data_IF_150529889577
#
_entry.id   IF_150529889577
#
_cell.length_a   1.000
_cell.length_b   1.000
_cell.length_c   1.000
_cell.angle_alpha   90.00
_cell.angle_beta   90.00
_cell.angle_gamma   90.00
#
_symmetry.space_group_name_H-M   'P 1'
#
loop_
_entity.id
_entity.type
_entity.pdbx_description
1 polymer ?
#
# COMPACT_ATOMS: atom_id res chain seq x y z
N UNK A 1 11.98 -8.32 -31.00
CA UNK A 1 11.50 -8.22 -29.91
C UNK A 1 10.00 -8.69 -30.23
N UNK A 2 9.06 -10.00 -30.25
CA UNK A 2 8.15 -10.18 -30.39
C UNK A 2 7.17 -9.16 -29.67
N UNK A 3 6.38 -8.60 -30.13
CA UNK A 3 5.01 -7.78 -29.45
C UNK A 3 4.20 -9.11 -28.51
N UNK A 4 3.78 -8.74 -27.67
CA UNK A 4 3.05 -9.71 -26.71
C UNK A 4 1.53 -9.22 -27.60
N UNK A 5 1.15 -10.30 -27.76
CA UNK A 5 -0.31 -10.70 -27.97
C UNK A 5 -1.28 -10.20 -27.32
N UNK A 6 -1.21 -10.09 -25.60
CA UNK A 6 -1.96 -9.39 -24.78
C UNK A 6 -0.96 -7.73 -24.57
N UNK A 7 -1.85 -7.17 -23.68
CA UNK A 7 -1.86 -5.98 -23.29
C UNK A 7 -0.92 -6.32 -21.93
N UNK A 8 0.07 -5.19 -21.55
CA UNK A 8 0.60 -5.44 -20.09
C UNK A 8 -0.38 -4.84 -18.96
N UNK A 9 0.01 -5.62 -17.72
CA UNK A 9 -1.31 -4.96 -16.92
C UNK A 9 -0.08 -4.14 -15.72
N UNK A 10 -0.43 -3.05 -16.06
CA UNK A 10 0.34 -1.72 -14.70
C UNK A 10 -0.40 -1.83 -13.14
N UNK A 11 -0.02 -2.74 -12.60
CA UNK A 11 -0.76 -2.13 -11.17
C UNK A 11 -0.36 -0.97 -10.28
N UNK A 12 -1.04 -0.19 -10.28
CA UNK A 12 -0.52 1.52 -9.72
C UNK A 12 -1.19 0.84 -8.30
N UNK A 13 -0.06 1.75 -7.32
CA UNK A 13 -0.69 1.59 -5.48
C UNK A 13 -0.37 2.71 -5.20
N UNK A 14 -0.66 3.65 -4.39
CA UNK A 14 -0.30 4.44 -3.54
C UNK A 14 0.06 4.42 -2.25
N UNK A 15 1.06 3.74 -1.48
CA UNK A 15 1.28 4.14 0.08
C UNK A 15 1.54 5.20 0.44
N UNK A 16 0.67 5.53 0.93
CA UNK A 16 -0.11 7.25 1.80
C UNK A 16 0.58 6.33 3.47
N UNK A 17 1.71 7.69 3.71
CA UNK A 17 1.81 7.62 4.96
C UNK A 17 0.84 8.87 5.23
N UNK A 18 0.16 8.38 6.08
CA UNK A 18 -1.50 8.96 6.28
C UNK A 18 -1.41 9.46 8.10
N UNK A 19 -0.90 10.37 8.03
CA UNK A 19 -0.26 11.09 9.56
C UNK A 19 -1.16 12.68 9.86
N UNK A 20 -2.67 12.34 9.91
CA UNK A 20 -3.44 13.51 10.48
C UNK A 20 -2.87 14.51 11.75
N UNK A 21 -1.73 14.00 12.17
CA UNK A 21 -1.21 14.52 12.92
C UNK A 21 -0.34 15.76 12.38
N UNK A 22 0.01 15.48 11.03
CA UNK A 22 1.15 16.67 10.95
C UNK A 22 0.76 17.50 10.83
N UNK A 23 1.80 18.63 11.45
CA UNK A 23 1.78 20.08 11.28
C UNK A 23 3.16 20.54 10.51
N UNK A 24 3.14 21.68 10.10
CA UNK A 24 4.62 22.75 9.61
C UNK A 24 5.28 22.88 10.69
N UNK A 25 4.35 23.17 11.55
CA UNK A 25 5.62 23.98 13.10
C UNK A 25 5.79 22.80 14.19
N UNK A 26 5.71 21.27 13.67
CA UNK A 26 6.02 20.32 14.65
C UNK A 26 5.33 20.47 15.81
N UNK A 27 3.99 20.78 15.65
CA UNK A 27 3.41 20.69 17.04
C UNK A 27 2.09 20.22 16.28
N UNK A 28 1.62 18.80 16.97
CA UNK A 28 0.59 18.36 16.60
C UNK A 28 -1.11 18.93 16.85
N UNK A 29 -1.48 19.05 16.05
CA UNK A 29 -3.28 19.93 16.42
C UNK A 29 -3.67 18.84 16.93
N UNK A 30 -4.78 19.81 17.75
CA UNK A 30 -6.16 19.09 18.46
C UNK A 30 -6.66 17.52 17.39
N UNK A 31 -7.15 17.05 18.15
CA UNK A 31 -8.34 15.89 17.48
C UNK A 31 -9.03 16.29 16.47
N UNK A 32 -9.76 18.31 16.39
CA UNK A 32 -10.83 18.18 15.99
C UNK A 32 -10.07 19.07 14.68
N UNK A 33 -9.33 19.30 14.25
CA UNK A 33 -8.30 19.64 13.73
C UNK A 33 -7.58 18.28 12.81
N UNK A 34 -7.87 17.23 13.86
CA UNK A 34 -7.33 16.11 12.73
C UNK A 34 -8.28 15.37 11.97
N UNK A 35 -9.71 15.77 12.94
CA UNK A 35 -10.96 15.53 11.94
C UNK A 35 -11.06 16.16 10.73
N UNK A 36 -11.02 16.85 10.92
CA UNK A 36 -11.37 18.17 9.90
C UNK A 36 -10.29 17.69 8.58
N UNK A 37 -9.35 17.38 8.72
CA UNK A 37 -8.37 17.18 7.88
C UNK A 37 -9.13 15.35 7.11
N UNK A 38 -9.24 14.77 7.93
CA UNK A 38 -9.60 13.95 7.72
C UNK A 38 -10.99 13.39 7.17
N UNK A 39 -12.01 14.36 7.53
CA UNK A 39 -13.29 14.70 6.91
C UNK A 39 -13.03 15.34 5.09
N UNK A 40 -11.91 16.17 5.25
CA UNK A 40 -11.92 16.72 4.10
C UNK A 40 -11.09 15.88 2.66
N UNK A 41 -10.38 14.89 3.51
CA UNK A 41 -9.99 14.01 2.87
C UNK A 41 -10.43 13.05 2.44
N UNK A 42 -12.08 12.25 3.13
CA UNK A 42 -12.62 11.58 2.79
C UNK A 42 -13.78 11.80 1.77
N UNK A 43 -13.98 13.28 1.57
CA UNK A 43 -14.80 14.32 0.67
C UNK A 43 -14.12 13.72 -0.86
N UNK A 44 -12.67 14.37 -0.66
CA UNK A 44 -11.71 14.12 -2.17
C UNK A 44 -11.61 12.64 -2.32
N UNK A 45 -11.25 11.44 -1.83
CA UNK A 45 -11.93 10.21 -1.89
C UNK A 45 -12.78 9.90 -2.77
N UNK A 46 -14.06 10.26 -2.37
CA UNK A 46 -15.22 10.21 -2.83
C UNK A 46 -15.57 11.04 -4.07
N UNK A 47 -14.81 12.12 -4.31
CA UNK A 47 -15.10 12.78 -5.36
C UNK A 47 -14.19 12.10 -6.32
N UNK A 48 -12.59 11.88 -5.98
CA UNK A 48 -12.26 11.29 -7.05
C UNK A 48 -12.34 9.79 -7.59
N UNK A 49 -13.24 9.14 -6.85
CA UNK A 49 -13.61 7.28 -6.95
C UNK A 49 -14.41 7.33 -8.29
N UNK A 50 -14.72 8.44 -9.35
CA UNK A 50 -15.37 8.50 -10.20
C UNK A 50 -14.49 8.02 -11.74
N UNK A 51 -13.32 7.96 -11.10
CA UNK A 51 -11.93 7.58 -12.41
C UNK A 51 -11.72 6.44 -11.53
N UNK A 52 -11.89 5.07 -12.99
CA UNK A 52 -11.99 3.99 -12.67
C UNK A 52 -11.06 3.55 -13.97
N UNK A 53 -10.48 2.37 -13.05
CA UNK A 53 -9.07 1.73 -13.74
C UNK A 53 -10.05 0.67 -15.05
N UNK A 54 -9.57 -0.18 -15.34
CA UNK A 54 -9.60 -1.18 -16.35
C UNK A 54 -11.14 -2.47 -15.88
N UNK A 55 -10.79 -2.71 -14.68
CA UNK A 55 -11.42 -3.16 -14.29
C UNK A 55 -12.92 -2.54 -13.67
N UNK A 56 -13.12 -1.44 -13.61
CA UNK A 56 -14.20 -0.22 -13.13
C UNK A 56 -13.90 -0.36 -11.53
N UNK A 57 -13.06 -0.33 -11.22
CA UNK A 57 -12.43 -0.25 -9.68
C UNK A 57 -11.63 1.39 -9.64
N UNK A 58 -12.66 1.86 -8.16
CA UNK A 58 -12.77 3.37 -8.16
C UNK A 58 -10.68 3.93 -7.83
N UNK A 59 -10.15 4.74 -8.15
CA UNK A 59 -8.78 5.16 -7.68
C UNK A 59 -9.03 5.00 -6.04
N UNK A 60 -7.82 4.12 -5.39
CA UNK A 60 -8.21 3.57 -3.90
C UNK A 60 -6.52 3.79 -3.47
N UNK A 61 -6.46 4.31 -2.43
CA UNK A 61 -5.17 4.33 -1.89
C UNK A 61 -5.00 3.18 -0.63
N UNK A 62 -3.52 2.66 -0.60
CA UNK A 62 -3.61 2.19 1.07
C UNK A 62 -3.14 3.67 1.80
N UNK A 63 -3.57 3.54 3.09
CA UNK A 63 -3.93 4.59 3.66
C UNK A 63 -2.94 3.52 5.56
N UNK A 64 -1.52 4.36 5.07
CA UNK A 64 -0.83 3.46 6.36
C UNK A 64 -0.82 4.48 7.18
N UNK A 65 -1.52 4.00 8.73
CA UNK A 65 -1.72 4.92 9.19
C UNK A 65 -0.96 4.65 10.72
N UNK A 66 -0.76 5.73 11.27
CA UNK A 66 0.67 5.70 12.45
C UNK A 66 0.00 5.66 13.73
N UNK A 67 0.73 4.34 14.04
CA UNK A 67 -0.34 3.38 15.17
C UNK A 67 -0.48 4.65 17.33
N UNK A 68 1.09 5.54 16.61
CA UNK A 68 1.32 6.65 17.32
C UNK A 68 0.14 7.65 17.70
N UNK A 69 -0.57 8.11 16.22
CA UNK A 69 -1.54 9.14 16.49
C UNK A 69 -3.20 8.24 16.67
N UNK A 70 -3.25 7.00 17.26
CA UNK A 70 -4.32 6.50 17.38
C UNK A 70 -5.39 7.17 18.23
N UNK A 71 -6.44 7.69 16.73
CA UNK A 71 -7.94 7.88 17.83
C UNK A 71 -9.26 7.11 17.00
N UNK A 72 -9.54 6.63 17.81
CA UNK A 72 -10.80 5.98 17.08
C UNK A 72 -12.10 6.42 16.44
N UNK A 73 -12.11 7.98 16.48
CA UNK A 73 -12.61 8.43 15.87
C UNK A 73 -12.53 8.65 14.17
N UNK A 74 -10.71 8.77 14.21
CA UNK A 74 -9.96 9.08 13.03
C UNK A 74 -10.06 7.60 12.34
N UNK A 75 -9.78 6.16 13.09
CA UNK A 75 -9.98 5.13 12.20
C UNK A 75 -11.27 5.01 11.68
N UNK A 76 -12.64 5.12 12.64
CA UNK A 76 -13.77 5.11 12.02
C UNK A 76 -14.10 5.37 10.90
N UNK A 77 -13.69 6.98 10.74
CA UNK A 77 -13.88 7.43 9.41
C UNK A 77 -13.19 6.85 8.35
N UNK A 78 -12.16 6.09 9.07
CA UNK A 78 -11.09 5.51 7.37
C UNK A 78 -11.56 3.98 7.61
N UNK A 79 -12.40 3.66 8.11
CA UNK A 79 -12.97 2.21 8.19
C UNK A 79 -14.14 2.54 7.03
N UNK A 80 -14.85 3.34 7.51
CA UNK A 80 -16.14 3.54 6.66
C UNK A 80 -15.59 3.65 4.94
N UNK A 81 -14.63 4.15 5.09
CA UNK A 81 -14.28 4.95 3.65
C UNK A 81 -13.71 3.75 2.78
N UNK A 82 -13.21 2.41 3.97
CA UNK A 82 -12.56 1.49 3.42
C UNK A 82 -13.96 0.26 3.07
N UNK A 83 -14.92 0.49 3.78
CA UNK A 83 -15.93 -0.18 3.54
C UNK A 83 -16.78 0.54 2.52
N UNK A 84 -16.80 1.22 1.78
CA UNK A 84 -16.95 1.90 0.37
C UNK A 84 -16.21 2.08 -0.79
N UNK A 85 -14.88 0.97 -0.31
CA UNK A 85 -14.13 0.47 -1.07
C UNK A 85 -13.30 1.84 -1.83
N UNK A 86 -12.82 2.54 -1.18
CA UNK A 86 -12.25 3.95 -1.47
C UNK A 86 -10.81 3.91 -0.84
N UNK A 87 -10.35 2.74 -0.64
CA UNK A 87 -9.33 2.65 0.27
C UNK A 87 -9.24 1.06 1.03
N UNK A 88 -7.55 1.04 1.73
CA UNK A 88 -7.42 0.29 3.03
C UNK A 88 -6.38 0.57 3.76
N UNK A 89 -6.67 0.36 5.31
CA UNK A 89 -5.65 0.71 6.28
C UNK A 89 -5.11 -0.53 6.36
N UNK A 90 -3.54 0.13 6.77
CA UNK A 90 -2.75 -0.46 6.68
C UNK A 90 -1.64 -0.09 8.42
N UNK A 91 -0.49 -0.58 8.62
CA UNK A 91 0.13 -0.35 9.48
C UNK A 91 1.27 0.73 9.46
N UNK A 92 1.64 1.90 9.89
CA UNK A 92 2.12 2.56 9.89
C UNK A 92 3.05 2.98 11.14
N UNK A 93 4.14 2.80 11.59
CA UNK A 93 4.55 3.42 13.06
C UNK A 93 5.80 4.40 12.92
N UNK A 94 6.00 5.66 13.24
CA UNK A 94 7.09 5.99 13.84
C UNK A 94 7.81 5.46 15.19
N UNK A 95 9.25 5.07 15.23
CA UNK A 95 9.61 4.36 16.26
C UNK A 95 10.92 5.15 16.20
N UNK A 96 11.95 5.05 17.86
CA UNK A 96 12.87 5.28 17.98
C UNK A 96 13.72 6.69 17.57
N UNK A 97 12.82 7.63 17.68
CA UNK A 97 12.58 9.14 17.30
C UNK A 97 14.07 9.97 17.96
N UNK A 98 13.51 10.15 19.44
CA UNK A 98 14.00 10.80 20.49
C UNK A 98 15.41 9.63 21.19
N UNK A 99 14.76 8.48 20.83
CA UNK A 99 15.94 7.61 20.99
C UNK A 99 16.03 6.57 20.36
N UNK A 100 16.48 5.64 20.53
CA UNK A 100 16.33 3.76 19.92
C UNK A 100 15.45 3.01 20.61
N UNK A 101 14.67 2.68 20.21
CA UNK A 101 13.55 1.75 20.64
C UNK A 101 13.87 0.57 21.05
N UNK A 102 13.56 -0.68 21.06
CA UNK A 102 13.90 -1.33 21.58
C UNK A 102 12.97 -2.77 21.01
N UNK A 103 13.12 -4.47 20.90
CA UNK A 103 12.32 -5.32 20.69
C UNK A 103 11.35 -5.69 21.64
N UNK A 104 10.74 -5.58 22.51
CA UNK A 104 9.83 -5.47 23.33
C UNK A 104 8.74 -4.73 23.34
N UNK A 105 9.17 -2.88 23.38
CA UNK A 105 8.45 -1.92 22.96
C UNK A 105 7.87 -1.96 21.38
N UNK A 106 8.60 -2.49 20.50
CA UNK A 106 8.36 -2.48 19.17
C UNK A 106 7.08 -3.95 19.01
N UNK A 107 7.48 -4.84 19.56
CA UNK A 107 6.49 -5.67 19.57
C UNK A 107 5.17 -5.58 19.92
N UNK A 108 5.19 -5.07 21.06
CA UNK A 108 3.84 -4.84 22.09
C UNK A 108 2.86 -3.93 21.04
N UNK A 109 3.51 -2.48 20.61
CA UNK A 109 3.10 -1.54 19.66
C UNK A 109 2.26 -2.44 18.93
N UNK A 110 3.14 -3.29 17.87
CA UNK A 110 2.12 -3.81 16.79
C UNK A 110 1.69 -4.79 16.99
N UNK A 111 1.39 -5.31 18.31
CA UNK A 111 0.59 -6.48 18.25
C UNK A 111 -0.81 -5.47 18.93
N UNK A 112 -0.75 -4.57 19.64
CA UNK A 112 -1.51 -4.03 20.32
C UNK A 112 -2.45 -3.24 19.04
N UNK A 113 -1.60 -2.11 18.16
CA UNK A 113 -2.39 -1.69 17.24
C UNK A 113 -2.95 -2.61 15.71
N UNK A 114 -2.32 -3.42 15.73
CA UNK A 114 -2.87 -4.43 14.77
C UNK A 114 -4.20 -5.05 15.24
N UNK A 115 -4.32 -5.41 16.42
CA UNK A 115 -5.27 -6.48 17.17
C UNK A 115 -6.43 -5.08 16.88
N UNK A 116 -6.20 -3.94 17.77
CA UNK A 116 -7.41 -3.13 17.72
C UNK A 116 -8.04 -2.73 15.84
N UNK A 117 -6.99 -2.20 14.82
CA UNK A 117 -7.39 -2.07 13.78
C UNK A 117 -8.17 -3.20 13.00
N UNK A 118 -7.72 -4.89 13.72
CA UNK A 118 -8.52 -5.97 13.32
C UNK A 118 -9.75 -6.07 14.20
N UNK A 119 -9.55 -5.82 15.22
CA UNK A 119 -10.86 -6.70 15.85
C UNK A 119 -12.02 -5.02 16.43
N UNK A 120 -11.70 -3.59 16.49
CA UNK A 120 -12.39 -2.88 16.67
C UNK A 120 -12.95 -2.22 15.47
N UNK A 121 -12.19 -2.08 13.98
CA UNK A 121 -12.16 -1.27 13.24
C UNK A 121 -12.87 -2.27 12.08
N UNK A 122 -12.09 -3.71 12.06
CA UNK A 122 -12.20 -4.55 11.09
C UNK A 122 -11.25 -4.47 10.03
N UNK A 123 -10.33 -3.74 9.86
CA UNK A 123 -9.57 -2.99 8.55
C UNK A 123 -8.67 -4.14 8.35
N UNK A 124 -8.21 -5.14 8.77
CA UNK A 124 -7.05 -6.00 8.05
C UNK A 124 -7.57 -6.69 7.94
N UNK A 125 -6.40 -7.70 7.42
CA UNK A 125 -6.69 -9.27 6.35
C UNK A 125 -6.21 -10.39 7.50
N UNK A 126 -7.60 -11.41 6.63
CA UNK A 126 -6.49 -12.74 7.19
C UNK A 126 -6.30 -13.85 5.99
N UNK A 127 -5.49 -14.56 6.63
CA UNK A 127 -4.86 -15.56 5.73
C UNK A 127 -5.38 -17.15 6.22
N UNK A 128 -6.06 -17.64 5.22
CA UNK A 128 -6.90 -18.95 5.54
C UNK A 128 -5.65 -19.84 5.59
N UNK A 129 -5.73 -21.05 6.16
CA UNK A 129 -6.56 -21.55 7.63
C UNK A 129 -6.14 -20.46 9.22
N UNK A 130 -5.23 -19.52 9.28
CA UNK A 130 -4.94 -18.49 10.34
C UNK A 130 -5.42 -17.60 10.71
N UNK A 131 -5.83 -17.73 11.89
CA UNK A 131 -7.10 -16.55 12.38
C UNK A 131 -6.11 -15.46 13.04
N UNK A 132 -5.17 -15.07 12.69
CA UNK A 132 -4.17 -14.34 13.11
C UNK A 132 -4.43 -12.49 11.90
N UNK A 133 -4.66 -11.81 12.59
CA UNK A 133 -4.60 -10.78 11.12
C UNK A 133 -3.36 -10.38 10.60
N UNK A 134 -3.47 -9.85 9.64
CA UNK A 134 -2.44 -9.79 9.01
C UNK A 134 -2.43 -8.73 8.05
N UNK A 135 -1.53 -7.78 7.83
CA UNK A 135 -0.99 -6.42 7.58
C UNK A 135 0.19 -6.23 7.05
N UNK A 136 0.46 -5.12 6.28
CA UNK A 136 1.59 -4.07 5.02
C UNK A 136 2.07 -3.23 6.13
N UNK A 137 3.16 -3.06 6.27
CA UNK A 137 4.19 -2.18 6.91
C UNK A 137 4.69 -0.75 6.32
N UNK A 138 4.48 0.07 7.03
CA UNK A 138 5.55 1.27 6.00
C UNK A 138 6.35 1.44 7.82
N UNK A 139 7.57 2.01 7.48
CA UNK A 139 8.27 2.67 8.09
C UNK A 139 7.91 3.98 8.30
N UNK A 140 7.44 4.96 9.44
CA UNK A 140 7.54 6.24 9.15
C UNK A 140 9.01 7.38 8.81
N UNK A 141 10.18 7.16 9.15
CA UNK A 141 11.16 7.63 8.95
C UNK A 141 11.89 6.77 8.20
N UNK A 142 11.42 5.78 7.55
CA UNK A 142 11.66 4.58 6.48
C UNK A 142 13.14 3.90 6.64
N UNK A 143 13.41 3.97 8.25
CA UNK A 143 14.60 3.56 8.85
C UNK A 143 14.49 1.88 8.96
N UNK A 144 13.65 1.30 8.05
CA UNK A 144 13.12 -0.36 8.36
C UNK A 144 14.77 -1.11 8.67
N UNK A 145 14.43 -1.86 9.33
CA UNK A 145 15.21 -2.90 10.21
C UNK A 145 16.71 -2.19 10.79
N UNK A 146 16.24 -1.08 11.71
CA UNK A 146 17.58 -0.24 11.83
C UNK A 146 18.45 -0.07 11.00
N UNK A 147 17.68 0.61 9.91
CA UNK A 147 18.71 0.68 8.11
C UNK A 147 19.47 2.64 8.61
N UNK A 148 19.11 3.08 9.33
CA UNK A 148 19.74 4.11 9.56
C UNK A 148 20.91 4.66 10.72
N UNK A 149 21.35 2.90 11.25
CA UNK A 149 22.24 2.46 12.02
C UNK A 149 21.60 3.07 14.14
N UNK A 150 20.74 3.01 14.46
CA UNK A 150 20.37 3.34 15.60
C UNK A 150 19.40 4.49 15.60
N UNK A 151 19.12 5.55 14.53
CA UNK A 151 18.50 6.31 14.45
C UNK A 151 17.01 6.24 13.67
N UNK A 152 15.65 6.63 14.52
CA UNK A 152 14.41 6.48 14.06
C UNK A 152 14.27 5.00 14.28
N UNK A 153 14.64 4.38 14.74
CA UNK A 153 14.69 2.53 15.43
C UNK A 153 14.91 2.30 16.08
N UNK A 154 16.37 1.60 16.20
CA UNK A 154 17.02 0.59 17.15
C UNK A 154 16.77 -0.55 17.32
N UNK A 155 15.87 -0.69 16.91
CA UNK A 155 15.62 -2.52 16.75
C UNK A 155 16.34 -3.23 15.56
N UNK A 156 17.77 -3.91 15.87
CA UNK A 156 18.03 -4.72 14.33
C UNK A 156 17.15 -6.23 14.39
N UNK A 157 16.04 -6.25 15.04
CA UNK A 157 15.35 -7.72 14.99
C UNK A 157 13.97 -7.21 14.37
N UNK A 158 14.28 -6.04 13.86
CA UNK A 158 12.22 -5.57 13.55
C UNK A 158 12.05 -6.62 12.00
N UNK A 159 12.54 -6.74 11.58
CA UNK A 159 12.00 -7.90 10.33
C UNK A 159 11.41 -8.97 10.50
N UNK A 160 11.84 -9.49 12.26
CA UNK A 160 11.61 -10.92 12.84
C UNK A 160 10.09 -10.55 13.26
N UNK A 161 10.58 -9.52 14.23
CA UNK A 161 9.13 -8.74 14.63
C UNK A 161 7.37 -8.22 13.70
N UNK A 162 7.93 -8.19 13.01
CA UNK A 162 7.36 -7.88 11.62
C UNK A 162 6.72 -9.25 11.06
N UNK A 163 7.57 -10.05 11.16
CA UNK A 163 7.02 -11.64 10.57
C UNK A 163 6.05 -11.90 11.71
N UNK A 164 6.97 -12.02 12.53
CA UNK A 164 5.61 -12.92 13.46
C UNK A 164 4.43 -12.15 14.30
N UNK A 165 4.80 -11.21 14.54
CA UNK A 165 3.38 -10.31 14.43
C UNK A 165 2.31 -10.03 13.37
N UNK A 166 2.74 -10.82 12.01
CA UNK A 166 1.87 -11.11 10.92
C UNK A 166 1.70 -9.95 9.59
N UNK A 167 2.96 -9.33 9.66
CA UNK A 167 3.48 -8.55 8.52
C UNK A 167 3.68 -9.32 7.14
N UNK A 168 2.65 -9.16 6.40
CA UNK A 168 3.11 -10.13 4.69
C UNK A 168 3.69 -9.17 4.02
N UNK A 169 4.06 -7.59 3.80
CA UNK A 169 4.96 -6.92 2.67
C UNK A 169 5.03 -5.91 3.92
N UNK A 170 6.30 -4.96 3.23
CA UNK A 170 6.63 -4.09 3.68
C UNK A 170 6.73 -2.98 2.45
N UNK A 171 6.19 -1.63 2.41
CA UNK A 171 6.36 -0.69 1.23
C UNK A 171 6.92 0.27 1.66
N UNK A 172 8.28 0.37 2.31
CA UNK A 172 8.96 1.46 2.91
C UNK A 172 9.98 2.14 1.85
N UNK A 173 9.82 1.17 1.34
CA UNK A 173 11.30 2.11 -0.05
C UNK A 173 10.83 2.20 -1.24
N UNK A 174 11.64 3.24 -2.16
CA UNK A 174 12.56 3.60 -1.97
C UNK A 174 12.73 4.76 -0.66
N UNK A 175 14.01 4.80 0.08
CA UNK A 175 14.24 6.27 0.66
C UNK A 175 14.45 6.90 0.66
N UNK A 176 15.54 7.08 -0.77
CA UNK A 176 16.26 8.19 -1.09
C UNK A 176 15.98 10.38 -1.06
N UNK A 177 16.80 10.68 -0.31
CA UNK A 177 17.96 10.16 -0.37
C UNK A 177 18.94 10.13 1.10
N UNK A 178 17.78 9.41 1.89
CA UNK A 178 18.55 9.19 3.06
C UNK A 178 19.10 8.30 3.22
N UNK A 179 19.81 7.95 3.88
CA UNK A 179 20.97 6.80 4.72
C UNK A 179 20.24 5.34 4.89
N UNK A 180 19.41 5.59 4.98
CA UNK A 180 18.19 4.03 4.55
C UNK A 180 18.22 3.51 3.73
N UNK A 181 18.31 4.16 2.26
CA UNK A 181 17.87 3.94 1.62
C UNK A 181 19.02 2.52 1.24
N UNK A 182 18.33 1.47 0.65
CA UNK A 182 19.29 0.29 0.53
C UNK A 182 19.52 -0.54 -1.24
N UNK A 183 20.59 -0.70 -1.08
CA UNK A 183 21.43 -1.05 -2.75
C UNK A 183 20.40 -1.68 -3.71
N UNK A 184 19.33 -2.00 -3.46
CA UNK A 184 18.13 -2.82 -3.72
C UNK A 184 17.17 -2.49 -3.86
N UNK A 185 16.75 -1.94 -5.32
CA UNK A 185 15.92 -0.89 -5.92
C UNK A 185 14.90 -1.80 -6.94
N UNK A 186 13.78 -1.19 -7.88
CA UNK A 186 13.17 -1.37 -8.85
C UNK A 186 12.98 -3.09 -8.55
N UNK A 187 12.19 -3.85 -8.04
CA UNK A 187 12.19 -5.00 -7.50
C UNK A 187 10.70 -5.71 -6.42
N UNK A 188 10.31 -6.92 -6.56
CA UNK A 188 9.61 -7.29 -5.36
C UNK A 188 10.83 -8.00 -5.33
N UNK A 189 10.60 -8.59 -3.64
CA UNK A 189 11.84 -9.59 -3.13
C UNK A 189 11.82 -9.66 -1.77
N UNK A 190 12.47 -10.85 -1.23
CA UNK A 190 12.43 -11.25 0.43
C UNK A 190 13.84 -10.55 0.97
N UNK A 191 13.77 -10.63 1.97
CA UNK A 191 15.17 -10.57 2.59
C UNK A 191 16.30 -11.37 2.54
N UNK A 192 17.00 -11.27 1.98
CA UNK A 192 18.63 -11.90 1.82
C UNK A 192 19.18 -12.70 2.65
N UNK A 193 19.36 -11.76 4.34
CA UNK A 193 19.87 -11.82 5.64
C UNK A 193 18.51 -12.52 6.36
N UNK A 194 19.50 -12.96 7.78
CA UNK A 194 18.55 -13.07 8.46
C UNK A 194 17.58 -12.56 9.29
N UNK A 195 16.16 -12.66 9.19
CA UNK A 195 15.44 -11.32 9.67
C UNK A 195 15.67 -10.94 11.82
N UNK A 196 16.10 -10.97 12.60
CA UNK A 196 17.01 -11.18 13.64
C UNK A 196 18.14 -10.14 13.92
N UNK A 197 18.75 -9.54 12.37
CA UNK A 197 20.11 -8.95 12.45
C UNK A 197 19.62 -7.50 11.61
N UNK A 198 19.83 -6.34 11.91
CA UNK A 198 19.87 -5.57 10.79
C UNK A 198 20.06 -5.60 9.58
N UNK A 199 19.16 -4.82 9.05
CA UNK A 199 19.51 -4.72 7.27
C UNK A 199 19.16 -5.64 6.72
N UNK A 200 18.50 -6.83 7.28
CA UNK A 200 18.72 -7.99 6.62
C UNK A 200 17.89 -8.01 4.74
N UNK A 201 17.24 -7.21 4.47
CA UNK A 201 16.73 -6.50 2.98
C UNK A 201 17.16 -5.63 2.54
N UNK A 202 18.87 -5.79 2.87
CA UNK A 202 19.66 -4.78 2.22
C UNK A 202 20.00 -5.12 0.76
N UNK A 203 20.34 -7.24 0.56
CA UNK A 203 19.45 -8.02 -0.44
C UNK A 203 18.82 -8.63 -0.58
N UNK A 204 18.44 -9.86 -1.28
CA UNK A 204 17.86 -11.02 -1.68
C UNK A 204 17.25 -11.06 -3.04
N UNK A 205 16.86 -12.36 -2.97
CA UNK A 205 16.44 -12.76 -4.10
C UNK A 205 15.25 -12.04 -4.68
N UNK A 206 14.30 -11.48 -5.99
CA UNK A 206 13.52 -11.64 -6.31
C UNK A 206 12.41 -12.30 -6.68
N UNK A 207 11.30 -11.77 -6.25
CA UNK A 207 10.25 -12.97 -6.30
C UNK A 207 9.83 -13.71 -7.98
N UNK A 208 9.99 -14.51 -7.73
CA UNK A 208 9.80 -15.14 -9.60
C UNK A 208 9.11 -16.82 -8.93
N UNK A 209 7.84 -16.77 -10.67
CA UNK A 209 7.02 -17.82 -10.85
C UNK A 209 8.03 -19.64 -9.88
N UNK A 210 7.53 -19.88 -9.06
CA UNK A 210 7.75 -21.76 -8.57
C UNK A 210 8.66 -20.77 -7.10
N UNK A 211 8.52 -19.66 -6.64
CA UNK A 211 9.25 -19.54 -5.45
C UNK A 211 8.66 -19.73 -4.31
N UNK A 212 9.06 -19.91 -3.27
CA UNK A 212 8.42 -20.15 -1.87
C UNK A 212 8.48 -18.46 -1.15
N UNK A 213 8.45 -17.27 -1.32
CA UNK A 213 8.52 -16.28 -0.07
C UNK A 213 8.18 -16.30 0.92
N UNK A 214 9.18 -15.43 1.73
CA UNK A 214 9.19 -15.80 3.47
C UNK A 214 8.51 -14.76 3.39
N UNK A 215 7.51 -13.69 4.35
CA UNK A 215 6.92 -12.65 4.57
C UNK A 215 7.76 -12.10 5.77
N UNK A 216 7.95 -10.77 5.90
CA UNK A 216 7.48 -9.61 4.69
C UNK A 216 8.20 -9.85 3.42
N UNK A 217 7.67 -9.40 2.50
CA UNK A 217 7.74 -9.35 0.97
C UNK A 217 7.95 -7.97 1.14
N UNK A 218 9.00 -7.46 0.04
CA UNK A 218 9.49 -5.71 0.12
C UNK A 218 9.09 -5.66 -1.27
N UNK A 219 7.76 -4.43 -1.26
CA UNK A 219 7.59 -3.86 -2.50
C UNK A 219 7.97 -2.39 -2.49
N UNK A 220 9.30 -2.47 -3.36
CA UNK A 220 10.29 -0.90 -3.43
C UNK A 220 9.32 -0.06 -4.69
N UNK A 221 9.37 1.05 -5.26
CA UNK A 221 8.59 1.89 -6.16
C UNK A 221 9.95 2.24 -6.98
N UNK A 222 9.10 3.14 -8.12
CA UNK A 222 10.14 2.96 -9.26
C UNK A 222 11.21 3.92 -8.18
N UNK A 223 12.88 3.65 -8.57
CA UNK A 223 13.19 4.67 -8.37
C UNK A 223 14.78 4.32 -9.71
N UNK A 224 14.38 6.23 -10.65
CA UNK A 224 14.49 5.88 -12.21
C UNK A 224 15.19 7.67 -11.86
N UNK A 225 15.90 7.41 -13.44
CA UNK A 225 16.43 8.56 -13.98
C UNK A 225 15.75 9.68 -14.69
N UNK A 226 15.74 10.82 -14.16
CA UNK A 226 15.36 11.93 -15.26
C UNK A 226 16.29 12.51 -16.21
N UNK A 227 15.98 11.87 -17.35
CA UNK A 227 17.37 12.64 -18.20
C UNK A 227 17.05 13.88 -18.53
N UNK A 228 16.09 14.82 -18.29
CA UNK A 228 15.39 15.67 -19.28
C UNK A 228 15.84 17.16 -18.25
N UNK A 229 16.79 17.16 -17.40
CA UNK A 229 18.03 18.91 -17.19
C UNK A 229 18.61 18.79 -18.18
N UNK A 230 18.54 20.03 -18.88
CA UNK A 230 20.31 20.32 -18.97
C UNK A 230 20.80 21.43 -18.75
N UNK A 231 22.33 21.51 -18.48
CA UNK A 231 22.95 22.77 -18.15
C UNK A 231 24.17 22.26 -18.86
N UNK A 232 24.13 23.99 -19.44
CA UNK A 232 24.58 24.05 -20.85
C UNK A 232 24.90 22.95 -22.44
N UNK A 233 23.55 22.71 -22.13
CA UNK A 233 22.87 21.54 -23.28
C UNK A 233 23.61 20.35 -22.85
N UNK A 234 23.70 19.93 -21.65
CA UNK A 234 24.45 18.29 -21.39
C UNK A 234 23.69 17.98 -20.34
N UNK A 235 22.96 16.58 -20.35
CA UNK A 235 22.18 16.26 -19.56
C UNK A 235 22.95 15.92 -18.25
N UNK A 236 21.27 16.49 -17.08
CA UNK A 236 22.27 15.92 -15.66
C UNK A 236 20.92 15.14 -15.43
N UNK A 237 21.45 14.12 -14.81
CA UNK A 237 19.75 13.31 -14.52
C UNK A 237 19.69 13.96 -13.05
N UNK A 238 18.65 13.69 -12.98
CA UNK A 238 17.56 13.91 -11.49
C UNK A 238 17.33 12.42 -11.04
N UNK A 239 16.98 12.26 -9.79
CA UNK A 239 16.50 10.98 -9.52
C UNK A 239 14.41 11.21 -9.43
N UNK A 240 14.12 10.38 -9.55
CA UNK A 240 12.45 10.21 -9.64
C UNK A 240 12.20 8.90 -8.57
N UNK A 241 12.21 9.11 -7.30
CA UNK A 241 11.77 8.26 -6.72
C UNK A 241 10.17 7.75 -6.32
N UNK A 242 9.33 7.90 -6.98
CA UNK A 242 8.33 7.80 -7.06
C UNK A 242 7.31 8.64 -5.77
N UNK A 243 7.79 9.49 -5.25
CA UNK A 243 7.14 10.18 -4.38
C UNK A 243 6.13 11.38 -5.16
N UNK A 244 4.96 11.65 -4.09
CA UNK A 244 3.27 12.30 -4.92
C UNK A 244 3.62 13.84 -3.95
N UNK A 245 4.24 14.80 -4.82
CA UNK A 245 4.45 16.27 -3.74
C UNK A 245 4.19 17.17 -4.80
N UNK A 246 3.65 18.12 -4.04
CA UNK A 246 3.25 19.78 -5.19
C UNK A 246 4.68 20.21 -5.56
N UNK A 247 6.16 19.76 -5.25
CA UNK A 247 6.94 20.18 -5.79
C UNK A 247 7.32 19.34 -6.90
N UNK A 248 6.53 17.86 -7.17
CA UNK A 248 7.26 17.14 -7.84
C UNK A 248 5.57 15.89 -8.19
N UNK A 249 4.76 16.88 -9.23
CA UNK A 249 3.42 16.59 -9.80
C UNK A 249 3.52 14.98 -10.42
N UNK A 250 2.69 13.97 -10.47
CA UNK A 250 2.39 13.09 -11.65
C UNK A 250 2.13 13.97 -12.52
N UNK A 251 2.71 13.20 -13.04
CA UNK A 251 2.63 13.14 -15.11
C UNK A 251 2.95 12.10 -16.33
N UNK A 252 2.23 12.17 -17.29
CA UNK A 252 2.18 11.10 -18.15
C UNK A 252 3.80 10.58 -18.37
N UNK A 253 4.85 12.15 -18.44
CA UNK A 253 6.00 12.00 -18.48
C UNK A 253 6.78 10.65 -17.44
N UNK A 254 6.48 11.08 -15.94
CA UNK A 254 6.72 10.67 -14.92
C UNK A 254 6.50 9.20 -14.78
N UNK A 255 5.02 8.63 -15.26
CA UNK A 255 4.32 7.42 -15.47
C UNK A 255 5.48 6.44 -16.61
N UNK A 256 5.58 7.33 -17.89
CA UNK A 256 6.27 6.89 -18.55
C UNK A 256 7.49 6.04 -18.09
N UNK A 257 8.30 7.04 -17.30
CA UNK A 257 9.61 6.48 -16.51
C UNK A 257 9.33 5.06 -15.63
N UNK A 258 8.63 5.25 -14.61
CA UNK A 258 7.65 4.34 -13.94
C UNK A 258 7.54 3.20 -14.05
N UNK A 259 6.74 3.34 -15.42
CA UNK A 259 6.92 1.71 -15.96
C UNK A 259 7.96 0.96 -16.63
N UNK A 260 8.55 1.98 -17.37
CA UNK A 260 10.24 0.99 -17.34
C UNK A 260 10.89 0.83 -16.24
N UNK A 261 10.61 1.23 -15.18
CA UNK A 261 11.08 0.44 -13.79
C UNK A 261 10.80 -1.19 -13.80
N UNK A 262 9.76 -1.88 -14.62
CA UNK A 262 9.29 -3.19 -14.77
C UNK A 262 9.55 -3.75 -13.58
N UNK A 263 9.04 -3.39 -12.80
CA UNK A 263 8.90 -4.19 -10.84
C UNK A 263 8.23 -5.44 -10.77
N UNK A 264 8.18 -6.73 -10.62
CA UNK A 264 7.53 -7.27 -11.09
C UNK A 264 8.06 -8.75 -10.31
N UNK A 265 6.84 -9.44 -10.65
CA UNK A 265 7.45 -11.15 -10.31
C UNK A 265 8.32 -11.64 -11.93
N UNK A 266 9.67 -12.57 -11.49
CA UNK A 266 10.32 -12.84 -12.46
C UNK A 266 9.47 -14.03 -13.26
N UNK A 267 9.43 -14.03 -14.63
CA UNK A 267 8.42 -14.91 -15.06
C UNK A 267 6.85 -14.20 -15.28
N UNK A 268 6.65 -13.16 -14.85
CA UNK A 268 5.27 -12.45 -15.26
C UNK A 268 5.91 -11.49 -15.60
N UNK A 269 6.18 -11.18 -17.17
CA UNK A 269 6.78 -9.70 -17.03
C UNK A 269 5.78 -8.95 -17.85
N UNK A 270 4.71 -9.10 -18.30
CA UNK A 270 3.24 -8.66 -18.41
C UNK A 270 2.77 -8.20 -17.00
N UNK A 271 2.93 -8.72 -15.34
CA UNK A 271 2.24 -7.62 -14.43
C UNK A 271 3.33 -6.87 -13.94
N UNK A 272 3.78 -5.42 -13.86
CA UNK A 272 4.07 -4.47 -13.90
C UNK A 272 3.80 -3.45 -12.31
N UNK A 273 4.41 -3.61 -11.73
CA UNK A 273 3.67 -3.00 -10.11
C UNK A 273 4.45 -1.52 -10.18
N UNK A 274 3.84 -0.31 -9.86
CA UNK A 274 4.01 0.80 -9.95
C UNK A 274 4.12 1.59 -8.65
N UNK A 275 4.20 1.00 -7.40
CA UNK A 275 4.00 1.81 -5.97
C UNK A 275 4.57 2.84 -6.43
N UNK A 276 3.82 3.99 -6.09
CA UNK A 276 3.99 5.72 -5.67
C UNK A 276 4.05 5.49 -4.31
N UNK A 277 4.27 6.39 -3.69
CA UNK A 277 3.94 6.95 -1.82
C UNK A 277 3.70 8.21 -1.88
N UNK A 278 3.58 9.14 -0.84
CA UNK A 278 3.57 10.65 -0.47
C UNK A 278 3.07 10.66 0.88
N UNK A 279 2.58 12.31 1.32
CA UNK A 279 2.23 12.40 2.72
C UNK A 279 0.92 13.01 2.31
N UNK A 280 -0.38 12.42 2.84
CA UNK A 280 -1.37 13.33 2.50
C UNK A 280 -2.21 14.61 3.00
N UNK A 281 -1.30 14.68 4.10
CA UNK A 281 -1.75 15.89 5.07
C UNK A 281 -0.76 17.15 4.88
N UNK A 282 0.36 16.85 4.30
CA UNK A 282 1.28 18.17 4.09
C UNK A 282 0.68 18.93 2.82
N UNK A 283 1.33 20.40 3.02
CA UNK A 283 0.55 21.37 2.71
C UNK A 283 0.89 21.35 1.07
N UNK A 284 -0.42 21.77 0.56
CA UNK A 284 -0.62 21.59 -1.49
C UNK A 284 -0.37 19.95 -1.43
N UNK A 285 0.24 19.25 -1.40
CA UNK A 285 0.26 17.77 -1.05
C UNK A 285 -0.72 16.74 -1.37
N UNK A 286 -2.16 17.40 -0.91
CA UNK A 286 -3.37 16.47 -0.69
C UNK A 286 -3.86 17.02 -2.09
N UNK A 287 -3.53 18.10 -2.86
CA UNK A 287 -4.62 18.04 -4.39
C UNK A 287 -3.68 16.86 -5.32
N UNK A 288 -1.95 17.13 -5.14
CA UNK A 288 -1.73 15.95 -5.94
C UNK A 288 -2.00 14.58 -5.68
N UNK A 289 -2.27 14.58 -4.70
CA UNK A 289 -2.14 12.96 -3.96
C UNK A 289 -3.77 12.55 -4.41
N UNK A 290 -5.22 13.05 -3.87
CA UNK A 290 -6.20 12.69 -4.12
C UNK A 290 -7.13 13.68 -4.50
N UNK A 291 -6.71 15.14 -4.89
CA UNK A 291 -7.41 16.19 -5.55
C UNK A 291 -7.59 16.17 -7.10
N UNK A 292 -8.00 17.47 -7.59
CA UNK A 292 -7.62 17.85 -8.72
C UNK A 292 -6.87 17.24 -9.76
N UNK A 293 -5.55 17.26 -9.17
CA UNK A 293 -4.36 17.19 -10.08
C UNK A 293 -3.81 15.79 -10.19
N UNK A 294 -4.19 15.19 -9.43
CA UNK A 294 -4.31 13.67 -9.12
C UNK A 294 -5.56 12.99 -10.30
N UNK A 295 -6.82 13.85 -10.51
CA UNK A 295 -7.82 13.13 -11.01
C UNK A 295 -7.60 13.76 -12.43
N UNK A 296 -7.02 14.71 -13.20
CA UNK A 296 -6.29 15.06 -14.28
C UNK A 296 -5.10 13.84 -15.15
N UNK A 297 -4.37 14.19 -14.01
CA UNK A 297 -2.93 12.88 -14.30
C UNK A 297 -4.03 11.12 -14.78
N UNK A 298 -4.89 11.41 -13.86
CA UNK A 298 -5.37 9.40 -14.17
C UNK A 298 -6.51 9.49 -15.09
N UNK A 299 -6.79 10.71 -15.30
CA UNK A 299 -7.76 10.55 -16.59
C UNK A 299 -6.94 10.56 -17.81
N UNK A 300 -5.69 11.47 -17.84
CA UNK A 300 -4.94 11.03 -18.77
C UNK A 300 -4.16 9.97 -19.33
N UNK A 301 -3.87 8.96 -17.66
CA UNK A 301 -3.22 7.60 -17.92
C UNK A 301 -4.65 6.48 -18.69
N UNK A 302 -5.55 6.87 -18.01
CA UNK A 302 -7.32 6.26 -18.67
C UNK A 302 -7.44 6.10 -19.93
N UNK A 303 -6.94 7.58 -20.34
CA UNK A 303 -7.42 7.45 -21.56
C UNK A 303 -5.95 7.43 -22.50
N UNK A 304 -4.82 6.87 -22.46
CA UNK A 304 -3.90 6.65 -23.22
C UNK A 304 -3.52 5.50 -22.79
N UNK A 305 -4.59 4.40 -21.66
CA UNK A 305 -4.25 3.12 -21.78
C UNK A 305 -5.56 2.65 -23.14
N UNK A 306 -6.50 3.23 -23.04
CA UNK A 306 -7.52 3.01 -24.07
C UNK A 306 -7.29 3.29 -25.45
N UNK A 307 -6.88 4.36 -25.32
CA UNK A 307 -6.25 4.66 -27.17
C UNK A 307 -5.37 3.69 -27.34
N UNK A 308 -4.32 3.36 -26.70
CA UNK A 308 -2.79 2.96 -26.96
C UNK A 308 -3.07 1.55 -27.33
N UNK A 309 -3.41 0.37 -26.51
CA UNK A 309 -4.17 -1.21 -26.21
C UNK A 309 -2.91 -1.56 -25.98
N UNK A 310 -1.65 -0.48 -25.67
CA UNK A 310 -0.70 -1.50 -25.04
C UNK A 310 -0.70 -1.93 -23.59
N UNK A 311 -1.45 -1.28 -22.84
CA UNK A 311 -1.23 -1.59 -21.37
C UNK A 311 -2.95 -1.67 -21.15
N UNK A 312 -3.47 -2.38 -20.06
CA UNK A 312 -3.90 -1.91 -18.99
C UNK A 312 -3.69 -1.40 -17.51
N UNK A 313 -4.37 -0.52 -16.66
CA UNK A 313 -4.37 0.36 -15.58
C UNK A 313 -5.24 -0.78 -14.59
N UNK A 314 -4.49 -1.14 -13.72
CA UNK A 314 -5.35 -1.39 -12.21
C UNK A 314 -5.02 -0.58 -11.27
N UNK A 315 -5.43 -0.17 -10.41
CA UNK A 315 -5.50 0.66 -8.97
C UNK A 315 -5.61 -0.23 -8.06
N UNK A 316 -4.68 -0.72 -6.93
CA UNK A 316 -4.60 -1.64 -6.43
C UNK A 316 -4.31 -1.23 -4.68
N UNK A 317 -4.79 -1.60 -3.97
CA UNK A 317 -3.74 -1.61 -2.23
C UNK A 317 -2.85 -2.60 -2.51
N UNK A 318 -2.11 -2.23 -1.00
CA UNK A 318 -0.93 -2.83 -0.95
C UNK A 318 -1.34 -4.49 -0.78
N UNK A 319 -2.58 -4.77 -0.04
CA UNK A 319 -3.27 -5.70 -0.09
C UNK A 319 -3.10 -6.46 -1.08
N UNK A 320 -4.69 -6.11 -1.93
CA UNK A 320 -4.26 -6.72 -3.70
C UNK A 320 -3.48 -6.71 -4.28
N UNK A 321 -2.07 -5.93 -4.05
CA UNK A 321 -1.22 -6.24 -4.67
C UNK A 321 0.03 -7.07 -4.30
N UNK A 322 -0.31 -7.37 -2.68
CA UNK A 322 0.60 -8.72 -2.39
C UNK A 322 0.18 -10.13 -2.75
N UNK A 323 -1.50 -9.78 -3.10
CA UNK A 323 -2.03 -11.15 -3.76
C UNK A 323 -2.14 -11.40 -5.12
N UNK A 324 -2.08 -10.06 -6.26
CA UNK A 324 -1.78 -10.43 -7.33
C UNK A 324 0.21 -10.69 -7.20
N UNK A 325 0.91 -10.60 -6.45
CA UNK A 325 1.84 -11.08 -6.64
C UNK A 325 2.17 -12.04 -6.50
N UNK A 326 1.40 -12.87 -5.09
CA UNK A 326 1.56 -14.35 -4.88
C UNK A 326 0.88 -15.09 -5.68
N UNK A 327 -0.22 -14.94 -6.27
CA UNK A 327 -0.90 -15.42 -7.58
C UNK A 327 0.37 -15.72 -8.97
N UNK A 328 0.69 -14.26 -9.01
CA UNK A 328 1.78 -14.18 -10.18
C UNK A 328 2.85 -15.28 -9.24
N UNK A 329 4.01 -15.88 -8.72
CA UNK A 329 4.32 -16.56 -7.81
C UNK A 329 3.92 -18.13 -7.98
N UNK A 330 2.81 -18.10 -7.53
CA UNK A 330 1.66 -19.30 -7.59
C UNK A 330 1.87 -20.13 -9.07
N UNK A 331 2.48 -18.81 -10.37
CA UNK A 331 2.17 -19.38 -11.85
C UNK A 331 0.40 -19.02 -12.11
N UNK A 332 0.15 -18.06 -11.40
CA UNK A 332 -1.57 -17.81 -12.42
C UNK A 332 -1.07 -16.72 -13.63
N UNK A 333 -2.23 -16.20 -14.64
CA UNK A 333 -1.57 -15.59 -15.19
C UNK A 333 -2.90 -15.04 -15.64
N UNK A 334 -3.14 -14.24 -16.83
CA UNK A 334 -4.44 -13.18 -17.05
C UNK A 334 -4.65 -12.19 -16.57
N UNK A 335 -6.00 -11.74 -16.25
CA UNK A 335 -6.23 -10.37 -16.00
C UNK A 335 -6.02 -10.36 -14.38
N UNK A 336 -4.74 -9.23 -13.78
CA UNK A 336 -4.80 -9.23 -12.62
C UNK A 336 -5.88 -9.18 -11.73
N UNK A 337 -7.21 -8.61 -12.10
CA UNK A 337 -8.23 -8.42 -11.39
C UNK A 337 -9.01 -9.61 -10.29
N UNK A 338 -9.20 -11.00 -11.00
CA UNK A 338 -9.32 -12.39 -10.35
C UNK A 338 -8.23 -12.55 -9.13
N UNK A 339 -7.26 -11.44 -9.11
CA UNK A 339 -6.58 -12.49 -8.27
C UNK A 339 -6.52 -10.96 -6.69
N UNK A 340 -7.51 -10.41 -6.43
CA UNK A 340 -7.01 -8.97 -5.52
C UNK A 340 -7.44 -9.78 -3.96
N UNK A 341 -8.20 -11.00 -4.08
CA UNK A 341 -8.44 -11.56 -2.75
C UNK A 341 -7.98 -12.94 -2.81
N UNK A 342 -7.02 -13.00 -3.39
CA UNK A 342 -6.18 -14.61 -3.84
C UNK A 342 -5.43 -15.26 -2.28
N UNK A 343 -4.88 -14.53 -1.43
CA UNK A 343 -4.53 -15.29 -0.35
C UNK A 343 -5.16 -14.86 0.50
N UNK A 344 -4.90 -13.34 0.93
CA UNK A 344 -5.59 -12.71 1.82
C UNK A 344 -7.23 -11.74 1.83
N UNK A 345 -7.87 -12.25 2.49
CA UNK A 345 -8.99 -11.81 2.83
C UNK A 345 -9.22 -10.35 3.56
N UNK A 346 -10.41 -9.54 3.06
CA UNK A 346 -10.52 -8.78 4.18
C UNK A 346 -11.83 -9.09 5.49
N UNK A 347 -11.25 -8.78 6.42
CA UNK A 347 -11.94 -8.83 7.90
C UNK A 347 -13.20 -8.64 7.97
N UNK A 348 -13.56 -6.83 7.17
CA UNK A 348 -14.54 -6.38 7.13
C UNK A 348 -15.65 -7.56 6.29
N UNK A 349 -15.23 -8.17 5.42
CA UNK A 349 -16.16 -8.99 4.22
C UNK A 349 -16.78 -10.53 4.64
N UNK A 350 -15.76 -10.58 5.98
CA UNK A 350 -16.57 -11.89 6.70
C UNK A 350 -17.62 -11.51 7.21
N UNK A 351 -17.61 -10.20 8.22
CA UNK A 351 -19.02 -9.53 8.78
C UNK A 351 -20.41 -9.92 8.05
N UNK A 352 -20.10 -9.47 6.64
CA UNK A 352 -21.10 -9.15 5.58
C UNK A 352 -21.84 -10.30 5.67
N UNK A 353 -21.06 -11.52 5.05
CA UNK A 353 -20.73 -13.12 4.75
C UNK A 353 -21.80 -13.94 5.84
N UNK A 354 -21.70 -13.44 7.11
CA UNK A 354 -22.47 -13.68 8.28
C UNK A 354 -23.44 -13.29 9.01
N UNK A 355 -23.37 -11.95 8.19
CA UNK A 355 -25.28 -11.24 8.58
C UNK A 355 -25.96 -11.56 7.18
N UNK A 356 -25.71 -11.67 5.76
CA UNK A 356 -26.48 -12.12 4.57
C UNK A 356 -26.62 -13.78 5.27
N UNK A 357 -25.91 -14.71 5.62
CA UNK A 357 -26.14 -16.16 5.98
C UNK A 357 -27.15 -15.97 7.00
N UNK A 358 -27.40 -15.16 8.27
CA UNK A 358 -28.52 -15.40 8.95
C UNK A 358 -29.42 -14.90 8.54
N UNK A 359 -29.71 -14.09 7.70
CA UNK A 359 -30.68 -13.36 6.91
C UNK A 359 -31.57 -13.79 6.28
N UNK A 360 -30.87 -14.97 5.28
CA UNK A 360 -31.49 -16.18 5.02
C UNK A 360 -31.49 -17.08 5.79
N UNK A 361 -31.11 -17.55 6.87
CA UNK A 361 -31.61 -18.71 7.83
C UNK A 361 -32.77 -18.08 8.35
N UNK A 362 -32.91 -16.78 8.49
CA UNK A 362 -34.08 -16.13 9.46
C UNK A 362 -35.68 -16.04 7.92
N UNK A 363 -35.17 -15.57 7.30
CA UNK A 363 -36.10 -15.79 6.17
C UNK A 363 -37.00 -17.34 5.49
N UNK A 364 -36.10 -18.17 5.50
CA UNK A 364 -36.51 -19.17 5.82
C UNK A 364 -37.02 -20.28 6.65
N UNK A 365 -36.99 -19.63 8.04
CA UNK A 365 -37.71 -19.90 9.43
C UNK A 365 -38.61 -19.16 9.22
N UNK A 366 -39.16 -17.81 8.68
CA UNK A 366 -40.20 -17.45 8.67
C UNK A 366 -41.11 -18.06 8.09
N UNK A 367 -40.77 -18.17 6.45
CA UNK A 367 -41.77 -19.24 5.05
C UNK A 367 -41.92 -20.12 5.97
N UNK A 368 -41.15 -21.32 7.06
CA UNK A 368 -41.53 -22.35 7.03
C UNK A 368 -42.94 -22.13 8.03
N UNK A 369 -43.30 -21.02 8.75
CA UNK A 369 -43.66 -21.06 10.05
C UNK A 369 -45.01 -20.22 9.11
N UNK A 370 -44.94 -19.69 8.47
CA UNK A 370 -46.45 -19.31 7.41
C UNK A 370 -47.04 -20.70 6.65
N UNK A 371 -45.98 -21.61 5.89
CA UNK A 371 -46.67 -22.51 5.23
C UNK A 371 -47.12 -23.81 6.59
N UNK A 372 -46.84 -23.68 7.35
CA UNK A 372 -47.90 -24.16 9.16
C UNK A 372 -48.81 -23.79 9.33
N UNK A 373 -49.03 -22.61 9.08
CA UNK A 373 -50.37 -21.68 9.34
C UNK A 373 -51.56 -21.36 8.31
N UNK A 374 -51.35 -22.21 6.75
CA UNK A 374 -52.27 -23.20 6.25
C UNK A 374 -52.45 -24.10 6.18
#
# INVERSE_FOLDING_TARGET
MRETENPRHLIMIVANHFEPSWDERGIAPDLSAQLWKVDAWCAKARAISSIRDSDGTPFRHTYFFPAEQYYSELLSKMAELQAEGLGEVEVHLHHGVDRPDNAPNLRQTLEDFRDTLAEEHKCLSRQQPTDQPKYAFVHGNWALANSAGGRFCGVDSEMQILAETGCYADFTLPSVPEQSQVPKINAIYQCGGPKGQRLPHRSGPNLRVGATPVPPVLFTGPLVFNWRRRIHGLPVPRLDDSSLAANYPPTLERFHRWRKARIGVHGRPEWVFIKLHGHGFFPDDADIMIGDSMRRFLGEVTELADKSGEFKIHFATAREAFNIAMAAVDGHDGDPHDYRDYQLALIMNETETALSQYDELRGSRVKMAVARLR
#
